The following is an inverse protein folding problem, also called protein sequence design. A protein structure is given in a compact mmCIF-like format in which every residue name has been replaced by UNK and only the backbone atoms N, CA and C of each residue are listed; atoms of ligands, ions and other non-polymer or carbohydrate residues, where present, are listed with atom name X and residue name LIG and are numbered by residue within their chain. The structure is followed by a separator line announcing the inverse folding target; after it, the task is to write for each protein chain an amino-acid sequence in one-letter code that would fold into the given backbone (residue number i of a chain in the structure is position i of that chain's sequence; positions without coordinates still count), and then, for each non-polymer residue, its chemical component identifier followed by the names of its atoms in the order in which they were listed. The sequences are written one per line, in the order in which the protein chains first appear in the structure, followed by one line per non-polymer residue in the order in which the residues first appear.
data_IF_183498399588
#
_entry.id   IF_183498399588
#
_cell.length_a   1.000
_cell.length_b   1.000
_cell.length_c   1.000
_cell.angle_alpha   90.00
_cell.angle_beta   90.00
_cell.angle_gamma   90.00
#
_symmetry.space_group_name_H-M   'P 1'
#
loop_
_entity.id
_entity.type
_entity.pdbx_description
1 polymer ?
#
# COMPACT_ATOMS: atom_id res chain seq x y z
N UNK A 1 -25.52 31.60 44.37
CA UNK A 1 -26.35 30.31 44.02
C UNK A 1 -24.81 30.26 43.14
N UNK A 2 -23.53 29.53 43.49
CA UNK A 2 -22.83 28.59 42.83
C UNK A 2 -23.18 27.23 42.71
N UNK A 3 -23.00 26.49 41.31
CA UNK A 3 -23.22 25.14 41.40
C UNK A 3 -22.10 24.40 40.45
N UNK A 4 -20.70 24.04 40.61
CA UNK A 4 -21.03 22.57 40.84
C UNK A 4 -20.81 22.09 39.25
N UNK A 5 -20.07 22.16 38.58
CA UNK A 5 -19.52 21.00 37.60
C UNK A 5 -18.37 20.53 38.18
N UNK A 6 -17.81 19.38 39.18
CA UNK A 6 -16.65 18.55 39.53
C UNK A 6 -16.73 18.00 38.49
N UNK A 7 -16.38 17.42 37.07
CA UNK A 7 -16.12 16.64 36.14
C UNK A 7 -14.63 15.64 36.88
N UNK A 8 -15.43 14.63 37.12
CA UNK A 8 -13.65 13.56 37.47
C UNK A 8 -13.52 13.42 36.04
N UNK A 9 -12.17 13.53 35.59
CA UNK A 9 -11.50 13.25 34.74
C UNK A 9 -10.58 12.13 34.77
N UNK A 10 -11.34 10.97 35.13
CA UNK A 10 -10.61 9.96 35.00
C UNK A 10 -9.95 9.58 33.99
N UNK A 11 -8.24 9.87 33.59
CA UNK A 11 -7.41 9.18 32.76
C UNK A 11 -6.97 7.87 32.97
N UNK A 12 -8.07 6.99 31.69
CA UNK A 12 -7.44 6.04 31.86
C UNK A 12 -6.22 6.12 30.87
N UNK A 13 -4.97 5.64 31.22
CA UNK A 13 -3.84 5.78 30.47
C UNK A 13 -3.82 4.02 29.48
N UNK A 14 -4.45 4.16 28.69
CA UNK A 14 -4.63 3.70 27.70
C UNK A 14 -4.46 4.72 25.90
N UNK A 15 -3.60 3.73 25.21
CA UNK A 15 -2.83 4.22 23.97
C UNK A 15 -4.66 4.46 22.73
N UNK A 16 -5.45 5.64 23.09
CA UNK A 16 -6.62 5.60 22.03
C UNK A 16 -6.62 7.16 21.81
N UNK A 17 -5.44 7.74 21.65
CA UNK A 17 -5.61 9.34 21.09
C UNK A 17 -6.80 9.64 19.77
N UNK A 18 -6.45 8.21 19.05
CA UNK A 18 -7.67 8.08 17.87
C UNK A 18 -8.71 8.48 18.32
N UNK A 19 -9.74 7.71 19.48
CA UNK A 19 -10.85 8.09 20.33
C UNK A 19 -11.12 9.37 20.51
N UNK A 20 -10.09 10.10 20.98
CA UNK A 20 -10.15 11.26 21.82
C UNK A 20 -10.36 12.07 20.23
N UNK A 21 -10.15 12.20 19.26
CA UNK A 21 -9.51 13.26 18.01
C UNK A 21 -11.00 12.48 17.27
N UNK A 22 -11.51 11.63 17.30
CA UNK A 22 -12.86 11.65 16.90
C UNK A 22 -13.98 12.19 17.74
N UNK A 23 -13.74 11.93 19.13
CA UNK A 23 -14.76 12.45 20.16
C UNK A 23 -14.67 14.02 20.30
N UNK A 24 -13.82 14.43 19.57
CA UNK A 24 -13.63 15.88 19.82
C UNK A 24 -14.43 16.36 18.77
N UNK A 25 -13.74 15.59 17.74
CA UNK A 25 -14.65 16.24 16.01
C UNK A 25 -16.61 16.01 16.02
N UNK A 26 -16.77 14.89 16.89
CA UNK A 26 -18.23 14.95 17.06
C UNK A 26 -19.02 15.80 17.47
N UNK A 27 -18.42 16.83 18.25
CA UNK A 27 -18.98 18.34 18.39
C UNK A 27 -19.35 19.54 17.92
N UNK A 28 -18.35 19.65 16.38
CA UNK A 28 -18.83 20.50 15.72
C UNK A 28 -20.44 19.92 14.86
N UNK A 29 -20.86 20.18 13.84
CA UNK A 29 -21.75 19.97 12.81
C UNK A 29 -21.14 20.53 11.62
N UNK A 30 -20.36 19.91 11.47
CA UNK A 30 -19.88 19.51 9.85
C UNK A 30 -19.45 18.94 9.70
N UNK A 31 -19.38 18.17 8.51
CA UNK A 31 -18.87 17.10 7.16
C UNK A 31 -17.34 17.27 7.48
N UNK A 32 -17.02 16.78 8.12
CA UNK A 32 -15.10 16.79 7.95
C UNK A 32 -15.28 16.16 6.93
N UNK A 33 -14.52 16.75 5.66
CA UNK A 33 -13.97 16.53 4.93
C UNK A 33 -12.77 16.02 5.11
N UNK A 34 -12.08 14.79 4.48
CA UNK A 34 -10.52 14.37 4.91
C UNK A 34 -9.88 15.26 3.69
N UNK A 35 -8.88 15.93 4.62
CA UNK A 35 -8.07 16.54 3.44
C UNK A 35 -6.48 15.73 3.22
N UNK A 36 -6.27 15.16 2.00
CA UNK A 36 -5.35 14.36 1.45
C UNK A 36 -4.43 15.02 0.82
N UNK A 37 -4.40 16.88 0.87
CA UNK A 37 -3.50 17.93 0.13
C UNK A 37 -1.99 17.56 0.28
N UNK A 38 -1.62 16.97 0.89
CA UNK A 38 -0.06 16.07 1.42
C UNK A 38 -0.05 14.89 0.86
N UNK A 39 -1.09 14.39 0.06
CA UNK A 39 -0.96 13.05 -0.28
C UNK A 39 -0.81 13.06 -1.74
N UNK A 40 0.22 12.28 -1.92
CA UNK A 40 0.68 11.46 -3.48
C UNK A 40 0.44 10.05 -3.77
N UNK A 41 0.03 9.34 -5.08
CA UNK A 41 -0.27 8.39 -5.64
C UNK A 41 1.04 8.10 -6.31
N UNK A 42 1.88 7.22 -5.96
CA UNK A 42 3.30 6.98 -6.90
C UNK A 42 2.90 5.28 -7.52
N UNK A 43 3.49 5.48 -8.99
CA UNK A 43 3.16 3.80 -9.65
C UNK A 43 4.22 3.65 -9.90
N UNK A 44 5.22 2.12 -9.30
CA UNK A 44 6.68 2.56 -10.87
C UNK A 44 6.46 1.10 -11.31
N UNK A 45 6.91 1.68 -12.75
CA UNK A 45 7.08 0.91 -13.60
C UNK A 45 8.06 0.67 -14.04
N UNK A 46 8.56 -0.88 -14.74
CA UNK A 46 9.79 -0.71 -15.39
C UNK A 46 9.18 -2.10 -16.30
N UNK A 47 10.43 -2.06 -17.61
CA UNK A 47 10.04 -2.41 -19.11
C UNK A 47 10.72 -4.29 -18.26
N UNK A 48 11.86 -4.12 -17.55
CA UNK A 48 12.66 -5.19 -17.53
C UNK A 48 12.05 -5.92 -16.36
N UNK A 49 11.47 -6.96 -17.01
CA UNK A 49 10.53 -8.16 -15.98
C UNK A 49 11.33 -9.54 -16.97
N UNK A 50 11.85 -10.11 -16.51
CA UNK A 50 12.30 -11.90 -16.68
C UNK A 50 11.19 -12.53 -16.69
N UNK A 51 10.04 -12.98 -16.14
CA UNK A 51 9.42 -13.59 -16.32
C UNK A 51 8.41 -13.59 -17.18
N UNK A 52 8.09 -12.29 -17.48
CA UNK A 52 7.08 -11.73 -18.06
C UNK A 52 7.48 -10.40 -18.84
N UNK A 53 7.90 -10.68 -20.23
CA UNK A 53 8.62 -9.09 -20.72
C UNK A 53 7.85 -8.24 -21.52
N UNK A 54 7.93 -7.26 -21.04
CA UNK A 54 7.04 -6.13 -21.31
C UNK A 54 6.07 -5.78 -20.44
N UNK A 55 6.01 -6.37 -19.41
CA UNK A 55 4.79 -6.44 -18.24
C UNK A 55 3.83 -5.73 -18.67
N UNK A 56 4.47 -4.29 -17.97
CA UNK A 56 3.85 -2.97 -17.80
C UNK A 56 2.61 -2.81 -18.97
N UNK A 57 2.91 -3.46 -20.15
CA UNK A 57 2.54 -2.91 -21.67
C UNK A 57 1.29 -4.00 -22.31
N UNK A 58 1.39 -5.06 -21.44
CA UNK A 58 0.67 -6.23 -21.97
C UNK A 58 -0.75 -5.80 -21.78
N UNK A 59 -1.40 -6.71 -21.99
CA UNK A 59 -2.86 -5.60 -22.56
C UNK A 59 -3.98 -6.66 -21.73
N UNK A 60 -4.95 -6.49 -20.74
CA UNK A 60 -5.85 -6.93 -20.09
C UNK A 60 -7.10 -6.30 -21.08
N UNK A 61 -7.83 -7.51 -21.78
CA UNK A 61 -8.90 -6.63 -22.65
C UNK A 61 -8.99 -5.75 -23.41
N UNK A 62 -7.33 -5.47 -23.90
CA UNK A 62 -7.37 -4.26 -24.90
C UNK A 62 -6.72 -3.19 -24.21
N UNK A 63 -7.16 -2.92 -22.78
CA UNK A 63 -5.79 -2.49 -22.29
C UNK A 63 -4.97 -2.38 -21.57
N UNK A 64 -3.76 -1.65 -21.66
CA UNK A 64 -2.30 -2.06 -21.05
C UNK A 64 -2.88 -2.22 -19.08
N UNK A 65 -1.65 -3.11 -18.98
CA UNK A 65 -1.45 -3.67 -17.38
C UNK A 65 -1.71 -2.15 -16.64
N UNK A 66 -0.55 -1.43 -16.78
CA UNK A 66 -0.46 -0.33 -16.66
C UNK A 66 -1.66 0.73 -16.23
N UNK A 67 -2.11 0.82 -17.18
CA UNK A 67 -3.32 1.55 -17.33
C UNK A 67 -4.47 1.25 -16.41
N UNK A 68 -4.73 0.13 -16.16
CA UNK A 68 -5.15 -0.46 -15.02
C UNK A 68 -4.97 -0.32 -13.87
N UNK A 69 -3.79 -0.32 -13.49
CA UNK A 69 -3.43 0.17 -12.36
C UNK A 69 -3.47 1.57 -12.21
N UNK A 70 -3.23 2.30 -12.96
CA UNK A 70 -3.69 4.25 -13.05
C UNK A 70 -4.83 3.98 -12.94
N UNK A 71 -5.91 3.41 -13.46
CA UNK A 71 -7.25 3.47 -13.41
C UNK A 71 -8.01 3.26 -12.12
N UNK A 72 -7.04 2.35 -11.13
CA UNK A 72 -7.62 1.58 -9.79
C UNK A 72 -7.03 3.07 -8.97
N UNK A 73 -5.91 3.92 -9.29
CA UNK A 73 -5.42 5.14 -8.64
C UNK A 73 -6.88 6.25 -8.97
N UNK A 74 -6.76 6.34 -9.84
CA UNK A 74 -8.27 6.83 -10.01
C UNK A 74 -9.36 7.00 -9.53
N UNK A 75 -9.67 5.25 -9.47
CA UNK A 75 -10.94 5.16 -9.01
C UNK A 75 -11.13 5.28 -7.48
N UNK A 76 -9.90 5.69 -6.88
CA UNK A 76 -9.92 6.03 -5.39
C UNK A 76 -10.70 7.71 -4.94
N UNK A 77 -10.98 8.24 -6.24
CA UNK A 77 -11.62 10.00 -6.37
C UNK A 77 -10.68 10.04 -5.16
N UNK A 78 -9.98 10.05 -4.38
CA UNK A 78 -8.68 11.42 -4.06
C UNK A 78 -8.67 12.04 -5.19
N UNK A 79 -8.84 13.52 -4.78
CA UNK A 79 -8.06 14.51 -5.07
C UNK A 79 -6.25 15.12 -4.75
N UNK A 80 -5.95 14.00 -5.36
CA UNK A 80 -4.08 14.01 -5.39
C UNK A 80 -3.56 13.73 -6.86
N UNK A 81 -2.06 13.85 -6.67
CA UNK A 81 -1.54 13.60 -8.16
C UNK A 81 -1.68 11.99 -8.05
N UNK A 82 -1.57 11.70 -9.59
CA UNK A 82 -1.05 10.13 -9.75
C UNK A 82 -0.01 10.38 -10.36
N UNK A 83 1.26 9.83 -10.21
CA UNK A 83 2.50 9.78 -10.77
C UNK A 83 2.79 8.10 -11.17
N UNK A 84 3.35 7.98 -12.92
CA UNK A 84 3.69 7.04 -13.24
C UNK A 84 5.11 7.13 -13.46
N UNK A 85 6.00 6.01 -12.25
CA UNK A 85 7.60 6.26 -12.13
C UNK A 85 8.18 5.59 -13.15
N UNK A 86 8.62 5.34 -14.58
CA UNK A 86 9.52 4.68 -15.08
C UNK A 86 10.69 5.02 -15.60
N UNK A 87 11.36 3.92 -16.25
CA UNK A 87 12.96 3.80 -16.99
C UNK A 87 12.23 3.42 -18.27
N UNK A 88 11.33 4.05 -18.94
CA UNK A 88 11.33 3.57 -20.40
C UNK A 88 10.07 4.25 -21.04
N UNK A 89 10.10 4.95 -22.57
CA UNK A 89 9.65 5.95 -23.07
C UNK A 89 8.09 5.21 -22.98
N UNK A 90 8.17 3.83 -23.87
CA UNK A 90 7.25 3.29 -24.56
C UNK A 90 5.73 3.48 -23.57
N UNK A 91 6.32 3.30 -22.07
CA UNK A 91 5.39 3.29 -20.83
C UNK A 91 5.33 4.70 -20.52
N UNK A 92 5.82 5.63 -20.61
CA UNK A 92 5.47 6.97 -20.27
C UNK A 92 4.31 7.30 -21.55
N UNK A 93 4.78 6.83 -22.85
CA UNK A 93 3.82 7.34 -23.84
C UNK A 93 2.69 6.83 -23.17
N UNK A 94 2.40 5.39 -23.17
CA UNK A 94 1.37 4.97 -22.96
C UNK A 94 0.07 5.60 -21.93
N UNK A 95 0.86 5.74 -20.95
CA UNK A 95 0.36 6.68 -19.10
C UNK A 95 -0.09 8.13 -20.08
N UNK A 96 0.50 8.51 -20.78
CA UNK A 96 0.62 10.28 -21.36
C UNK A 96 -0.63 10.30 -22.47
N UNK A 97 -0.86 9.24 -23.44
CA UNK A 97 -2.14 9.12 -24.17
C UNK A 97 -3.30 8.80 -23.61
N UNK A 98 -3.15 7.81 -21.97
CA UNK A 98 -4.12 8.00 -21.47
C UNK A 98 -4.65 9.12 -20.25
N UNK A 99 -3.80 10.34 -20.52
CA UNK A 99 -3.85 11.87 -19.53
C UNK A 99 -3.50 11.59 -18.10
N UNK A 100 -2.38 10.46 -17.73
CA UNK A 100 -1.30 10.11 -16.64
C UNK A 100 -0.75 11.16 -16.96
N UNK A 101 0.24 11.33 -15.54
CA UNK A 101 1.64 12.08 -15.24
C UNK A 101 2.54 11.15 -15.56
N UNK A 102 3.82 11.25 -16.03
CA UNK A 102 4.48 10.52 -15.97
C UNK A 102 6.08 11.04 -15.37
N UNK A 103 7.23 9.83 -14.90
CA UNK A 103 8.43 10.90 -14.38
C UNK A 103 9.26 10.05 -14.71
N UNK A 104 10.89 9.97 -15.54
CA UNK A 104 11.44 9.30 -15.74
C UNK A 104 12.67 9.19 -14.92
N UNK A 105 12.92 7.77 -14.64
CA UNK A 105 13.65 7.64 -12.95
C UNK A 105 14.78 6.85 -13.79
N UNK A 106 15.65 6.29 -13.47
CA UNK A 106 16.98 5.66 -13.23
C UNK A 106 16.60 3.74 -13.71
N UNK A 107 17.25 3.66 -14.53
CA UNK A 107 16.79 2.40 -14.69
C UNK A 107 18.01 0.89 -13.85
N UNK A 108 18.74 1.97 -13.41
CA UNK A 108 19.45 1.27 -12.00
C UNK A 108 18.69 0.45 -10.94
N UNK A 109 17.75 1.68 -10.74
CA UNK A 109 17.07 0.64 -9.70
C UNK A 109 16.35 -0.44 -9.54
N UNK A 110 16.98 -1.31 -8.18
CA UNK A 110 16.08 -2.75 -8.21
C UNK A 110 14.90 -3.00 -7.45
N UNK A 111 14.70 -1.97 -6.86
CA UNK A 111 13.14 -2.03 -5.94
C UNK A 111 12.38 -0.88 -6.99
N UNK A 112 10.94 -1.24 -6.70
CA UNK A 112 9.86 -0.30 -6.56
C UNK A 112 10.37 0.88 -5.72
N UNK A 113 10.26 0.70 -4.53
CA UNK A 113 10.76 1.77 -3.56
C UNK A 113 11.74 3.17 -3.61
N UNK A 114 12.93 2.11 -4.33
CA UNK A 114 14.02 3.65 -4.81
C UNK A 114 13.29 4.20 -6.10
N UNK A 115 12.70 3.53 -6.67
CA UNK A 115 11.98 4.15 -7.97
C UNK A 115 10.89 5.31 -7.64
N UNK A 116 10.17 4.71 -6.28
CA UNK A 116 8.83 6.20 -6.16
C UNK A 116 9.38 7.05 -5.40
N UNK A 117 10.74 6.83 -4.48
CA UNK A 117 11.68 7.69 -3.93
C UNK A 117 12.54 8.99 -4.95
N UNK A 118 13.01 8.51 -5.88
CA UNK A 118 13.87 9.41 -6.61
C UNK A 118 12.81 10.14 -7.69
N UNK A 119 11.28 9.23 -8.01
CA UNK A 119 10.30 10.00 -8.66
C UNK A 119 9.37 11.37 -7.61
N UNK A 120 9.69 10.86 -6.19
CA UNK A 120 9.11 11.74 -5.42
C UNK A 120 9.81 13.05 -5.12
N UNK A 121 11.17 12.61 -4.79
CA UNK A 121 11.95 13.91 -4.64
C UNK A 121 12.30 15.23 -6.22
N UNK A 122 11.81 14.29 -7.55
CA UNK A 122 12.03 15.26 -8.79
C UNK A 122 10.50 15.73 -8.85
N UNK A 123 10.03 14.63 -8.34
CA UNK A 123 8.43 15.76 -8.59
C UNK A 123 8.39 16.61 -7.76
N UNK A 124 8.96 16.93 -6.79
CA UNK A 124 8.17 17.13 -5.16
C UNK A 124 9.48 17.93 -4.58
N UNK A 125 10.54 18.50 -5.18
CA UNK A 125 11.43 19.23 -4.17
C UNK A 125 11.15 20.32 -2.87
N UNK A 126 9.90 20.64 -3.33
CA UNK A 126 9.41 21.97 -1.98
C UNK A 126 8.97 20.77 -0.74
N UNK A 127 8.66 19.63 -0.74
CA UNK A 127 8.59 18.36 -0.25
C UNK A 127 6.57 19.21 0.38
N UNK A 128 6.09 19.22 -0.42
CA UNK A 128 4.73 19.07 -0.08
C UNK A 128 4.11 17.79 0.49
N UNK A 129 4.06 16.60 -0.33
CA UNK A 129 3.67 15.60 -0.45
C UNK A 129 4.53 14.90 0.64
N UNK A 130 3.32 14.22 1.99
CA UNK A 130 4.12 13.91 2.90
C UNK A 130 3.63 12.12 3.54
N UNK A 131 2.83 12.49 2.61
CA UNK A 131 1.97 10.80 2.79
C UNK A 131 1.88 10.20 1.15
N UNK A 132 2.67 9.14 0.48
CA UNK A 132 2.80 8.40 -0.38
C UNK A 132 2.74 7.45 -0.37
N UNK A 133 1.62 7.01 -1.63
CA UNK A 133 0.65 6.08 -1.38
C UNK A 133 1.51 4.97 -2.82
N UNK A 134 2.27 3.95 -2.36
CA UNK A 134 2.89 3.42 -3.60
C UNK A 134 2.01 1.83 -3.69
N UNK A 135 1.22 2.21 -5.37
CA UNK A 135 0.60 1.50 -5.65
C UNK A 135 1.36 0.52 -6.63
N UNK A 136 1.53 -0.80 -6.48
CA UNK A 136 1.97 -1.55 -7.60
C UNK A 136 1.58 -1.86 -8.91
N UNK A 137 2.16 -1.57 -10.13
CA UNK A 137 1.61 -1.19 -11.66
C UNK A 137 1.63 -2.61 -12.27
N UNK A 138 1.57 -3.51 -11.04
CA UNK A 138 1.37 -5.07 -12.05
C UNK A 138 -0.03 -5.46 -11.19
N UNK A 139 -0.80 -4.56 -10.05
CA UNK A 139 -1.98 -5.43 -9.26
C UNK A 139 -2.91 -4.36 -10.33
N UNK A 140 -3.73 -5.08 -11.34
CA UNK A 140 -5.13 -4.01 -11.90
C UNK A 140 -6.48 -3.98 -11.62
N UNK A 141 -6.16 -4.98 -10.20
CA UNK A 141 -7.59 -4.40 -9.37
C UNK A 141 -7.81 -4.13 -7.89
N UNK A 142 -7.11 -3.59 -7.76
CA UNK A 142 -6.70 -2.60 -6.57
C UNK A 142 -8.03 -1.60 -6.11
N UNK A 143 -9.15 -1.81 -5.25
CA UNK A 143 -10.47 -1.27 -5.14
C UNK A 143 -10.02 0.09 -4.85
N UNK A 144 -10.67 1.43 -4.97
CA UNK A 144 -10.74 2.56 -4.96
C UNK A 144 -10.63 2.81 -3.19
N UNK A 145 -11.87 1.77 -2.61
CA UNK A 145 -11.89 2.19 -1.22
C UNK A 145 -10.58 1.81 -0.74
N UNK A 146 -10.05 0.87 -1.12
CA UNK A 146 -8.79 0.21 -0.01
C UNK A 146 -7.87 1.72 -0.25
N UNK A 147 -7.44 1.95 -1.28
CA UNK A 147 -6.68 3.29 -1.33
C UNK A 147 -6.75 4.36 -0.68
N UNK A 148 -8.02 4.36 -0.49
CA UNK A 148 -8.76 5.47 0.58
C UNK A 148 -8.63 5.12 2.03
N UNK A 149 -8.33 4.09 2.30
CA UNK A 149 -7.97 3.40 3.75
C UNK A 149 -6.81 3.40 3.89
N UNK A 150 -5.95 2.75 3.12
CA UNK A 150 -4.36 3.40 2.97
C UNK A 150 -4.01 4.85 3.03
N UNK A 151 -4.49 5.79 2.33
CA UNK A 151 -4.47 6.93 2.36
C UNK A 151 -4.88 7.60 3.97
N UNK A 152 -6.09 7.40 4.56
CA UNK A 152 -6.61 7.99 6.11
C UNK A 152 -5.76 7.31 7.15
N UNK A 153 -5.50 6.00 7.00
CA UNK A 153 -4.33 5.21 7.32
C UNK A 153 -3.02 5.41 8.27
N UNK A 154 -2.77 6.26 6.97
CA UNK A 154 -0.87 6.53 6.85
C UNK A 154 -0.83 8.20 7.31
N UNK A 155 -2.18 8.87 7.23
CA UNK A 155 -2.67 10.27 7.56
C UNK A 155 -2.12 10.67 9.19
N UNK A 156 -2.76 9.67 9.99
CA UNK A 156 -2.10 9.56 11.28
C UNK A 156 -1.13 9.60 11.24
N UNK A 157 -0.47 10.83 12.10
CA UNK A 157 0.86 10.93 12.13
C UNK A 157 2.26 9.96 13.26
N UNK A 158 0.97 9.00 13.69
CA UNK A 158 2.22 7.90 14.91
C UNK A 158 2.38 6.81 13.65
N UNK A 159 1.22 6.89 12.69
CA UNK A 159 1.71 5.75 11.54
C UNK A 159 3.26 6.21 10.74
N UNK A 160 3.90 4.62 10.04
CA UNK A 160 5.27 5.18 9.55
C UNK A 160 5.27 4.43 8.26
N UNK A 161 4.46 3.22 7.89
CA UNK A 161 4.13 2.84 6.83
C UNK A 161 2.40 1.93 7.44
N UNK A 162 2.24 1.81 6.42
CA UNK A 162 0.68 1.04 5.87
C UNK A 162 0.67 0.33 5.03
N UNK A 163 0.10 -0.93 4.93
CA UNK A 163 0.03 -2.34 4.23
C UNK A 163 -0.92 -2.67 4.74
N UNK A 164 -1.36 -3.66 3.67
CA UNK A 164 -2.59 -4.31 3.32
C UNK A 164 -2.41 -5.89 3.71
N UNK A 165 -3.41 -6.68 4.37
CA UNK A 165 -3.12 -8.09 4.78
C UNK A 165 -5.07 -8.70 4.04
N UNK A 166 -5.27 -9.88 3.19
CA UNK A 166 -5.88 -10.54 2.73
C UNK A 166 -6.50 -11.64 3.49
N UNK A 167 -7.54 -12.67 4.35
CA UNK A 167 -7.16 -14.02 4.71
C UNK A 167 -6.65 -15.00 3.42
N UNK A 168 -5.77 -15.43 3.72
CA UNK A 168 -4.93 -16.55 2.99
C UNK A 168 -6.21 -17.88 2.67
N UNK A 169 -6.27 -18.23 1.41
CA UNK A 169 -7.24 -19.72 1.03
C UNK A 169 -6.17 -20.38 2.04
N UNK A 170 -6.90 -22.18 1.83
CA UNK A 170 -5.85 -23.44 2.02
C UNK A 170 -5.14 -23.31 0.91
N UNK A 171 -5.42 -23.13 -0.25
CA UNK A 171 -4.16 -23.48 -1.53
C UNK A 171 -2.83 -22.47 -1.56
N UNK A 172 -2.99 -21.04 -0.54
CA UNK A 172 -2.01 -20.00 -0.42
C UNK A 172 -1.42 -20.70 0.74
N UNK A 173 -1.53 -21.61 1.46
CA UNK A 173 -0.84 -21.72 2.76
C UNK A 173 0.61 -22.08 2.36
N UNK A 174 1.06 -23.22 1.60
CA UNK A 174 2.13 -23.28 1.14
C UNK A 174 2.49 -23.09 -0.07
N UNK A 175 2.00 -21.94 -0.74
CA UNK A 175 2.58 -21.86 -2.13
C UNK A 175 3.33 -20.58 -1.63
N UNK A 176 4.70 -20.77 -1.92
CA UNK A 176 5.77 -20.08 -1.59
C UNK A 176 5.99 -18.60 -2.84
N UNK A 177 4.70 -18.39 -3.72
CA UNK A 177 4.72 -17.04 -4.53
C UNK A 177 3.93 -16.24 -3.92
N UNK A 178 2.67 -16.17 -2.84
CA UNK A 178 2.17 -15.55 -1.87
C UNK A 178 2.89 -15.60 -0.78
N UNK A 179 2.91 -14.08 -0.04
CA UNK A 179 3.65 -14.30 1.00
C UNK A 179 2.52 -13.48 2.16
N UNK A 180 3.44 -14.49 3.25
CA UNK A 180 2.40 -14.77 4.88
C UNK A 180 3.06 -13.68 5.72
N UNK A 181 2.05 -13.27 6.75
CA UNK A 181 2.14 -12.22 7.28
C UNK A 181 1.99 -12.43 8.65
N UNK A 182 2.62 -12.52 9.35
CA UNK A 182 2.26 -12.68 11.13
C UNK A 182 1.57 -11.34 12.05
N UNK A 183 0.16 -10.92 12.36
CA UNK A 183 -0.29 -9.68 12.32
C UNK A 183 -0.37 -9.57 13.60
N UNK A 184 -0.23 -9.17 14.41
CA UNK A 184 -0.67 -8.54 15.82
C UNK A 184 -1.82 -7.80 15.37
N UNK A 185 -3.24 -8.44 16.71
CA UNK A 185 -4.17 -7.27 16.37
C UNK A 185 -4.65 -7.47 18.22
N UNK A 186 -5.32 -6.19 18.31
CA UNK A 186 -5.86 -6.10 19.36
C UNK A 186 -6.96 -6.55 19.87
N UNK A 187 -7.10 -7.42 19.44
CA UNK A 187 -8.74 -8.44 19.74
C UNK A 187 -8.38 -9.39 18.58
N UNK A 188 -8.89 -10.74 19.65
CA UNK A 188 -8.49 -12.56 19.01
C UNK A 188 -9.26 -12.71 17.42
N UNK A 189 -10.33 -11.94 17.51
CA UNK A 189 -11.09 -12.01 16.08
C UNK A 189 -11.06 -10.88 15.41
N UNK A 190 -10.17 -10.69 14.47
CA UNK A 190 -9.94 -9.63 13.91
C UNK A 190 -11.39 -9.65 12.39
N UNK A 191 -11.27 -8.59 12.17
CA UNK A 191 -12.38 -8.53 11.08
C UNK A 191 -12.07 -7.60 9.65
N UNK A 192 -12.69 -7.08 8.88
CA UNK A 192 -12.15 -6.22 7.23
C UNK A 192 -12.26 -5.15 7.67
N UNK A 193 -11.53 -4.62 7.81
CA UNK A 193 -11.07 -2.77 8.35
C UNK A 193 -10.34 -2.71 9.61
N UNK A 194 -10.07 -3.86 10.53
CA UNK A 194 -9.14 -4.01 11.39
C UNK A 194 -7.85 -3.67 11.37
N UNK A 195 -6.72 -2.70 11.61
CA UNK A 195 -5.48 -2.57 12.01
C UNK A 195 -4.91 -3.70 13.01
N UNK A 196 -3.70 -4.11 12.23
CA UNK A 196 -2.83 -4.78 12.98
C UNK A 196 -1.51 -4.51 12.99
N UNK A 197 -0.10 -5.03 13.99
CA UNK A 197 1.25 -4.74 13.71
C UNK A 197 1.36 -5.87 12.72
N UNK A 198 2.09 -5.37 11.95
CA UNK A 198 3.15 -6.85 10.83
C UNK A 198 4.23 -6.90 11.69
N UNK A 199 4.71 -8.50 12.36
CA UNK A 199 5.89 -8.60 13.40
C UNK A 199 6.50 -9.26 11.77
N UNK A 200 6.26 -9.80 11.57
CA UNK A 200 7.15 -10.83 10.58
C UNK A 200 6.01 -10.71 9.10
N UNK A 201 7.31 -10.96 7.66
CA UNK A 201 6.65 -11.64 6.66
C UNK A 201 7.72 -12.91 6.03
N UNK A 202 7.11 -13.55 5.17
CA UNK A 202 7.96 -14.74 4.79
C UNK A 202 6.95 -15.57 3.92
N UNK A 203 7.80 -16.28 3.48
CA UNK A 203 7.27 -16.99 1.94
C UNK A 203 6.73 -18.69 2.22
N UNK A 204 7.10 -18.84 3.93
CA UNK A 204 7.05 -20.13 4.59
C UNK A 204 5.19 -19.34 5.28
N UNK A 205 4.32 -20.75 5.66
CA UNK A 205 3.65 -20.82 5.87
C UNK A 205 4.11 -20.18 7.59
N UNK A 206 3.26 -19.01 7.63
CA UNK A 206 3.28 -18.81 9.06
C UNK A 206 1.85 -17.40 9.53
N UNK A 207 1.45 -17.63 10.79
CA UNK A 207 2.34 -18.57 12.00
C UNK A 207 2.13 -19.40 12.16
N UNK A 208 2.71 -20.38 12.97
CA UNK A 208 2.47 -22.27 13.27
C UNK A 208 1.43 -22.44 13.69
N UNK A 209 0.35 -22.97 13.91
CA UNK A 209 -0.94 -23.64 14.19
C UNK A 209 -2.14 -23.37 14.10
N UNK A 210 -3.58 -23.74 14.48
CA UNK A 210 -4.68 -22.84 14.08
C UNK A 210 -4.84 -21.92 13.87
N UNK A 211 -4.63 -20.48 13.40
CA UNK A 211 -4.75 -19.38 13.02
C UNK A 211 -4.84 -18.78 11.86
N UNK A 212 -5.91 -17.23 12.16
CA UNK A 212 -5.34 -16.96 10.48
C UNK A 212 -4.24 -17.05 10.05
N UNK A 213 -3.80 -17.59 8.70
CA UNK A 213 -3.37 -17.16 7.69
C UNK A 213 -3.63 -16.00 7.14
N UNK A 214 -2.22 -15.04 7.03
CA UNK A 214 -2.30 -13.46 6.35
C UNK A 214 -1.71 -13.85 5.01
N UNK A 215 -2.44 -13.39 4.24
CA UNK A 215 -2.03 -12.83 2.48
C UNK A 215 -1.36 -11.59 2.61
N UNK A 216 -0.55 -11.33 2.60
CA UNK A 216 0.22 -9.68 2.84
C UNK A 216 0.36 -9.64 0.95
N UNK A 217 -0.20 -8.65 0.75
CA UNK A 217 -0.52 -7.66 -0.57
C UNK A 217 -0.02 -6.43 -0.81
N UNK A 218 0.92 -6.44 -1.66
CA UNK A 218 2.47 -5.67 -1.61
C UNK A 218 2.05 -4.02 -1.88
N UNK A 219 0.89 -3.71 -1.59
CA UNK A 219 0.82 -1.75 -1.58
C UNK A 219 0.96 -1.55 -0.54
N UNK A 220 1.79 -0.37 -0.56
CA UNK A 220 1.84 0.26 0.58
C UNK A 220 1.43 1.98 0.91
N UNK A 221 1.53 2.35 1.90
CA UNK A 221 1.29 4.44 2.30
C UNK A 221 2.55 4.50 3.28
N UNK A 222 3.13 5.28 3.03
CA UNK A 222 4.45 5.78 3.78
C UNK A 222 4.85 7.32 4.32
N UNK A 223 4.86 7.61 5.06
CA UNK A 223 5.35 8.57 5.92
C UNK A 223 6.95 8.84 5.11
N UNK A 224 6.77 10.53 3.88
CA UNK A 224 8.05 10.54 3.19
C UNK A 224 9.44 10.64 4.03
N UNK A 225 9.34 11.04 5.37
CA UNK A 225 10.46 10.45 6.08
C UNK A 225 10.85 9.32 6.44
N UNK A 226 9.94 8.31 6.29
CA UNK A 226 10.24 7.07 6.43
C UNK A 226 10.47 6.21 5.16
N UNK A 227 10.19 6.72 4.30
CA UNK A 227 10.80 6.36 3.30
C UNK A 227 11.85 6.88 2.71
N UNK A 228 12.20 8.14 2.80
CA UNK A 228 13.71 8.41 2.74
C UNK A 228 14.18 7.83 3.32
N UNK A 229 14.33 7.44 4.87
CA UNK A 229 15.06 6.31 5.53
C UNK A 229 15.50 5.02 5.51
N UNK A 230 14.43 4.43 4.68
CA UNK A 230 13.88 3.21 4.41
C UNK A 230 14.84 2.83 3.11
N UNK A 231 15.45 4.04 2.06
CA UNK A 231 16.15 3.57 0.72
C UNK A 231 17.46 3.63 0.87
N UNK A 232 17.75 4.58 2.01
CA UNK A 232 19.27 4.51 2.77
C UNK A 232 19.45 3.73 3.35
N UNK A 233 18.77 2.94 4.05
CA UNK A 233 18.82 1.38 4.59
C UNK A 233 20.22 0.27 3.57
N UNK A 234 21.05 -0.51 3.59
CA UNK A 234 21.28 -1.75 3.38
C UNK A 234 20.32 -2.69 3.49
N UNK A 235 20.43 -3.89 2.00
CA UNK A 235 19.54 -4.47 2.20
C UNK A 235 20.13 -5.18 3.56
N UNK A 236 18.64 -6.01 4.53
CA UNK A 236 19.06 -6.48 5.43
C UNK A 236 19.76 -8.12 5.46
N UNK A 237 19.75 -8.73 5.77
CA UNK A 237 19.55 -9.95 6.16
C UNK A 237 18.28 -10.71 6.06
N UNK A 238 17.68 -10.72 6.62
CA UNK A 238 15.78 -11.31 6.31
C UNK A 238 15.73 -10.95 5.58
N UNK A 239 15.61 -9.89 4.72
CA UNK A 239 14.99 -9.03 3.55
C UNK A 239 15.95 -10.00 2.11
N UNK A 240 17.01 -10.47 2.94
CA UNK A 240 18.28 -11.13 1.40
C UNK A 240 17.59 -12.92 1.55
N UNK A 241 17.25 -13.01 2.75
CA UNK A 241 16.96 -15.09 2.72
C UNK A 241 15.72 -14.92 2.60
N UNK A 242 14.68 -14.04 2.93
CA UNK A 242 13.17 -14.64 2.30
C UNK A 242 12.93 -13.77 0.82
N UNK A 243 13.95 -12.73 0.26
CA UNK A 243 13.55 -11.91 -0.48
C UNK A 243 12.55 -11.14 -0.49
N UNK A 244 12.27 -10.24 0.53
CA UNK A 244 10.84 -9.46 0.54
C UNK A 244 11.36 -8.09 1.57
N UNK A 245 11.53 -7.07 0.81
CA UNK A 245 11.99 -6.22 0.77
C UNK A 245 11.89 -5.51 2.22
N UNK A 246 10.44 -5.19 2.38
CA UNK A 246 9.52 -4.82 3.69
C UNK A 246 10.13 -5.47 5.12
N UNK A 247 11.07 -6.23 4.69
CA UNK A 247 11.66 -7.05 6.29
C UNK A 247 12.79 -6.35 6.50
N UNK A 248 13.46 -4.96 5.72
CA UNK A 248 14.52 -4.25 5.90
C UNK A 248 14.02 -3.56 7.24
N UNK A 249 12.61 -2.91 7.00
CA UNK A 249 12.19 -2.01 7.21
C UNK A 249 11.70 -2.39 9.32
N UNK A 250 11.20 -4.06 8.88
CA UNK A 250 11.24 -4.42 10.94
C UNK A 250 12.64 -4.53 10.90
N UNK A 251 13.84 -4.61 10.49
CA UNK A 251 14.84 -4.65 11.36
C UNK A 251 15.37 -3.90 11.66
N UNK A 252 15.34 -2.66 10.67
CA UNK A 252 15.26 -1.40 11.25
C UNK A 252 13.94 -0.59 12.29
N UNK A 253 13.47 -1.45 13.04
CA UNK A 253 12.78 -0.99 14.13
C UNK A 253 11.73 0.07 13.30
N UNK A 254 11.35 -0.30 11.81
CA UNK A 254 10.17 0.66 11.75
C UNK A 254 9.02 -0.06 11.64
N UNK A 255 8.15 0.62 12.35
CA UNK A 255 6.57 -0.18 12.31
C UNK A 255 6.08 -0.06 10.98
N UNK A 256 5.32 -0.99 10.51
CA UNK A 256 4.19 -1.57 9.65
C UNK A 256 3.39 -1.85 10.07
N UNK A 257 2.08 -1.10 9.83
CA UNK A 257 0.91 -1.77 10.30
C UNK A 257 -0.10 -2.14 9.31
N UNK A 258 -0.68 -2.91 9.43
CA UNK A 258 -1.46 -3.73 8.07
C UNK A 258 -3.33 -3.80 8.36
N UNK A 259 -3.72 -3.69 7.39
CA UNK A 259 -5.36 -3.45 7.13
C UNK A 259 -5.41 -4.55 6.73
N UNK A 260 -6.60 -5.27 7.55
CA UNK A 260 -7.79 -6.69 6.35
C UNK A 260 -8.35 -6.08 5.70
N UNK A 261 -8.59 -6.30 4.46
CA UNK A 261 -9.39 -6.45 3.18
C UNK A 261 -9.87 -7.38 2.85
N UNK A 262 -11.54 -7.49 2.43
CA UNK A 262 -12.00 -8.36 1.73
C UNK A 262 -11.53 -8.42 0.06
N UNK A 263 -10.65 -7.44 0.02
CA UNK A 263 -10.64 -7.14 -1.81
C UNK A 263 -9.17 -8.76 -1.86
N UNK A 264 -9.14 -9.19 -3.03
CA UNK A 264 -8.02 -10.07 -3.44
C UNK A 264 -7.68 -9.63 -4.65
N UNK A 265 -6.35 -8.94 -4.59
CA UNK A 265 -5.75 -8.40 -5.94
C UNK A 265 -5.14 -9.60 -6.73
N UNK A 266 -5.17 -9.32 -8.05
CA UNK A 266 -4.78 -10.51 -8.62
C UNK A 266 -3.29 -9.73 -9.26
N UNK A 267 -1.95 -10.80 -8.59
CA UNK A 267 -0.76 -9.88 -9.08
C UNK A 267 -0.38 -10.80 -10.17
N UNK A 268 -0.17 -9.89 -11.28
CA UNK A 268 0.25 -10.39 -12.84
C UNK A 268 1.88 -10.40 -12.80
N UNK A 269 2.47 -12.08 -12.65
CA UNK A 269 3.63 -11.80 -12.50
C UNK A 269 4.04 -13.17 -13.98
N UNK A 270 2.83 -13.26 -14.07
CA UNK A 270 3.22 -14.70 -14.90
C UNK A 270 2.08 -14.49 -16.41
N UNK A 271 2.26 -15.49 -17.21
CA UNK A 271 1.34 -15.91 -18.50
C UNK A 271 0.31 -16.48 -17.80
N UNK A 272 0.19 -17.44 -16.80
CA UNK A 272 -0.88 -17.72 -16.10
C UNK A 272 -2.01 -16.73 -15.55
N UNK A 273 -0.82 -15.59 -14.64
CA UNK A 273 -1.77 -14.86 -14.29
C UNK A 273 -2.41 -13.83 -14.51
N UNK A 274 -1.42 -13.55 -16.12
CA UNK A 274 -2.30 -12.51 -16.96
C UNK A 274 -3.27 -13.56 -17.66
N UNK A 275 -3.46 -14.46 -17.58
CA UNK A 275 -4.96 -14.88 -17.93
C UNK A 275 -6.04 -14.90 -17.09
N UNK A 276 -5.44 -15.49 -15.87
CA UNK A 276 -6.66 -14.94 -14.74
C UNK A 276 -7.43 -13.86 -14.48
N UNK A 277 -5.98 -12.90 -14.46
CA UNK A 277 -6.73 -11.47 -14.63
C UNK A 277 -7.94 -11.39 -15.64
N UNK A 278 -7.26 -11.62 -16.90
CA UNK A 278 -8.08 -11.16 -18.52
C UNK A 278 -9.61 -12.15 -17.86
N UNK A 279 -9.24 -13.36 -17.40
CA UNK A 279 -11.33 -13.55 -17.58
C UNK A 279 -11.48 -13.29 -16.12
N UNK A 280 -11.01 -12.25 -15.08
CA UNK A 280 -11.44 -11.67 -13.98
C UNK A 280 -12.47 -10.56 -14.72
N UNK A 281 -11.68 -9.68 -15.73
CA UNK A 281 -12.19 -8.50 -16.06
C UNK A 281 -12.88 -9.08 -17.22
N UNK A 282 -13.03 -10.10 -17.95
CA UNK A 282 -14.40 -10.67 -18.84
C UNK A 282 -15.50 -10.74 -18.11
N UNK A 283 -15.56 -11.39 -16.32
CA UNK A 283 -16.44 -11.79 -16.07
C UNK A 283 -17.33 -10.44 -15.58
N UNK A 284 -16.50 -9.44 -15.31
CA UNK A 284 -17.30 -8.23 -15.11
C UNK A 284 -17.94 -7.03 -15.91
N UNK A 285 -17.77 -7.63 -17.25
CA UNK A 285 -18.06 -6.86 -18.67
C UNK A 285 -19.21 -7.35 -19.07
#
# INVERSE_FOLDING_TARGET
MQDQYSSSINILKSNNLYFIRIFLLKKSKGVFKLDFSNTIIIIPARIGSSRLPNKPLLKINGTPLIIHAYNCAKNSKLDVPILVATDNELIANVVNDHGGLTLMTSNKHESGSDRIFEALEKFDPDQKYQNIIHLQGDLPNISGNLIKKLATTIDDPLKEIATVVVKASPEEYEDKSVVKAAIAFAKDNPVVDDIGRAMYFSRACIPYGETNIWHHVGIYAWKRKILKRFVNLKPSPLEKSEKLEQLRALEAGIIIDAIITSDHPIGVDTELDLKKATKFFQDLS
#
